data_IF_995004267835
#
_entry.id   IF_995004267835
#
_cell.length_a   1.000
_cell.length_b   1.000
_cell.length_c   1.000
_cell.angle_alpha   90.00
_cell.angle_beta   90.00
_cell.angle_gamma   90.00
#
_symmetry.space_group_name_H-M   'P 1'
#
loop_
_entity.id
_entity.type
_entity.pdbx_description
1 polymer ?
#
# COMPACT_ATOMS: atom_id res chain seq x y z
N UNK A 1 -8.44 -6.25 13.42
CA UNK A 1 -8.76 -6.89 15.00
C UNK A 1 -7.43 -6.00 15.99
N UNK A 2 -6.34 -6.95 15.89
CA UNK A 2 -5.52 -6.78 16.70
C UNK A 2 -4.62 -5.45 16.70
N UNK A 3 -4.57 -4.44 15.66
CA UNK A 3 -4.39 -3.46 15.25
C UNK A 3 -4.95 -2.14 16.70
N UNK A 4 -6.52 -2.62 16.20
CA UNK A 4 -7.45 -1.67 17.05
C UNK A 4 -7.37 -1.75 18.94
N UNK A 5 -7.51 -3.17 19.06
CA UNK A 5 -7.28 -3.73 20.37
C UNK A 5 -5.70 -3.04 21.15
N UNK A 6 -4.61 -2.90 20.12
CA UNK A 6 -3.24 -2.42 20.84
C UNK A 6 -3.59 -0.71 20.22
N UNK A 7 -4.62 -0.14 19.58
CA UNK A 7 -4.63 1.09 19.85
C UNK A 7 -5.70 1.78 21.32
N UNK A 8 -6.39 0.92 21.44
CA UNK A 8 -7.35 1.12 22.75
C UNK A 8 -6.90 0.93 23.82
N UNK A 9 -5.89 -0.40 23.88
CA UNK A 9 -4.72 -0.27 25.19
C UNK A 9 -3.91 0.47 25.68
N UNK A 10 -3.37 0.97 24.00
CA UNK A 10 -2.35 2.20 24.42
C UNK A 10 -2.89 3.74 24.58
N UNK A 11 -3.96 4.00 24.26
CA UNK A 11 -4.94 5.38 24.06
C UNK A 11 -5.87 4.91 24.99
N UNK A 12 -6.11 5.17 25.90
CA UNK A 12 -7.22 5.46 27.20
C UNK A 12 -7.62 6.72 27.06
N UNK A 13 -8.17 6.80 26.04
CA UNK A 13 -9.21 8.55 25.93
C UNK A 13 -10.63 7.65 25.36
N UNK A 14 -11.66 8.14 26.29
CA UNK A 14 -12.69 8.16 25.71
C UNK A 14 -13.31 8.74 24.42
N UNK A 15 -12.62 9.28 24.25
CA UNK A 15 -12.67 10.13 22.71
C UNK A 15 -12.30 9.31 21.44
N UNK A 16 -11.61 8.34 21.75
CA UNK A 16 -11.03 7.63 20.67
C UNK A 16 -11.94 6.62 20.79
N UNK A 17 -12.06 7.02 19.07
CA UNK A 17 -13.38 6.11 18.61
C UNK A 17 -12.97 5.12 17.50
N UNK A 18 -12.95 3.59 17.25
CA UNK A 18 -11.99 2.63 16.59
C UNK A 18 -13.02 2.17 15.65
N UNK A 19 -13.23 1.71 14.41
CA UNK A 19 -13.51 1.31 13.14
C UNK A 19 -12.53 0.18 12.62
N UNK A 20 -13.03 -0.74 12.56
CA UNK A 20 -12.79 -2.05 12.21
C UNK A 20 -12.82 -2.67 10.18
N UNK A 21 -12.82 -1.08 9.34
CA UNK A 21 -13.45 -1.32 7.82
C UNK A 21 -12.28 -0.41 7.36
N UNK A 22 -12.53 -0.36 6.19
CA UNK A 22 -12.27 0.23 4.81
C UNK A 22 -12.05 1.85 5.48
N UNK A 23 -11.47 2.74 5.51
CA UNK A 23 -11.17 4.30 5.09
C UNK A 23 -12.13 4.72 4.56
N UNK A 24 -12.41 4.08 3.11
CA UNK A 24 -13.16 3.98 2.27
C UNK A 24 -15.03 4.29 2.94
N UNK A 25 -15.22 3.72 4.33
CA UNK A 25 -16.58 3.62 4.45
C UNK A 25 -16.46 5.07 5.54
N UNK A 26 -15.44 6.17 5.54
CA UNK A 26 -15.43 7.16 6.72
C UNK A 26 -16.31 7.87 6.47
N UNK A 27 -17.02 8.53 5.53
CA UNK A 27 -18.34 9.10 4.81
C UNK A 27 -19.62 8.74 6.05
N UNK A 28 -19.85 7.54 5.61
CA UNK A 28 -21.11 6.61 6.74
C UNK A 28 -20.56 6.76 8.19
N UNK A 29 -19.38 6.71 8.68
CA UNK A 29 -19.01 6.61 10.35
C UNK A 29 -18.99 7.81 10.63
N UNK A 30 -18.75 8.98 9.73
CA UNK A 30 -18.98 10.23 10.33
C UNK A 30 -20.25 11.15 10.24
N UNK A 31 -21.11 10.19 9.15
CA UNK A 31 -22.66 10.65 8.78
C UNK A 31 -23.27 10.67 10.06
N UNK A 32 -23.42 8.97 10.50
CA UNK A 32 -23.58 8.70 11.87
C UNK A 32 -23.32 9.48 12.68
N UNK A 33 -22.02 9.87 13.13
CA UNK A 33 -21.67 10.55 14.27
C UNK A 33 -22.00 12.08 14.44
N UNK A 34 -23.24 12.41 13.22
CA UNK A 34 -23.16 14.13 12.52
C UNK A 34 -22.17 15.05 13.14
N UNK A 35 -21.32 14.90 12.05
CA UNK A 35 -19.81 15.39 12.31
C UNK A 35 -18.92 15.44 10.69
N UNK A 36 -17.97 17.05 10.59
CA UNK A 36 -17.51 16.67 9.84
C UNK A 36 -15.50 16.50 10.19
N UNK A 37 -14.64 15.92 9.93
CA UNK A 37 -13.52 16.29 10.43
C UNK A 37 -12.86 17.48 10.36
N UNK A 38 -12.03 17.86 11.25
CA UNK A 38 -11.25 19.26 10.90
C UNK A 38 -9.64 18.48 10.50
N UNK A 39 -9.59 17.59 10.72
CA UNK A 39 -8.25 17.01 9.93
C UNK A 39 -8.44 15.39 9.67
N UNK A 40 -7.70 14.84 8.98
CA UNK A 40 -7.28 13.52 8.14
C UNK A 40 -6.02 13.10 7.79
N UNK A 41 -5.70 12.01 8.44
CA UNK A 41 -4.20 11.67 8.43
C UNK A 41 -4.59 10.07 7.85
N UNK A 42 -3.89 9.95 6.50
CA UNK A 42 -4.57 8.08 5.83
C UNK A 42 -2.74 8.30 5.70
N UNK A 43 -2.38 6.98 6.13
CA UNK A 43 -0.69 6.02 6.47
C UNK A 43 -0.81 4.72 5.67
N UNK A 44 -0.27 5.09 4.62
CA UNK A 44 -0.75 3.78 3.46
C UNK A 44 -0.20 2.77 3.31
N UNK A 45 -0.37 1.64 3.00
CA UNK A 45 0.20 0.43 3.04
C UNK A 45 0.24 -0.60 4.13
N UNK A 46 1.20 -1.42 4.75
CA UNK A 46 1.15 -2.46 5.32
C UNK A 46 2.02 -1.79 6.94
N UNK A 47 0.75 -1.87 8.29
CA UNK A 47 1.94 -2.17 9.61
C UNK A 47 3.14 -2.93 9.48
N UNK A 48 3.66 -2.42 10.47
CA UNK A 48 5.22 -3.23 10.58
C UNK A 48 4.65 -4.42 11.45
N UNK A 49 3.07 -4.73 12.20
CA UNK A 49 3.22 -5.87 12.61
C UNK A 49 2.31 -7.34 11.50
N UNK A 50 1.93 -6.35 10.01
CA UNK A 50 1.82 -7.33 9.13
C UNK A 50 3.00 -7.65 8.51
N UNK A 51 3.89 -6.83 8.62
CA UNK A 51 5.23 -6.95 7.76
C UNK A 51 6.40 -7.83 8.48
N UNK A 52 6.26 -7.92 9.80
CA UNK A 52 6.79 -8.82 11.23
C UNK A 52 6.67 -10.29 10.90
N UNK A 53 4.95 -10.45 10.70
CA UNK A 53 4.96 -11.51 10.59
C UNK A 53 5.08 -12.26 9.14
N UNK A 54 5.82 -13.37 9.68
CA UNK A 54 6.16 -14.23 8.48
C UNK A 54 4.76 -15.13 7.70
N UNK A 55 3.70 -14.75 8.76
CA UNK A 55 2.33 -16.36 8.20
C UNK A 55 1.72 -15.55 6.95
N UNK A 56 1.57 -14.29 7.17
CA UNK A 56 1.38 -13.07 5.81
C UNK A 56 1.79 -13.39 4.89
N UNK A 57 2.63 -13.22 4.68
CA UNK A 57 3.75 -13.42 3.14
C UNK A 57 3.72 -12.30 2.84
N UNK A 58 4.37 -11.32 3.08
CA UNK A 58 4.35 -9.72 2.81
C UNK A 58 6.36 -9.99 2.82
N UNK A 59 6.79 -10.47 3.65
CA UNK A 59 8.30 -10.37 3.98
C UNK A 59 9.45 -11.13 2.83
N UNK A 60 10.19 -10.56 2.07
CA UNK A 60 11.33 -11.09 1.52
C UNK A 60 12.03 -11.78 2.43
N UNK A 61 12.25 -11.49 3.27
CA UNK A 61 12.98 -12.40 4.07
C UNK A 61 13.10 -13.18 5.02
N UNK A 62 12.16 -13.36 5.35
CA UNK A 62 11.10 -14.36 6.54
C UNK A 62 10.65 -15.01 5.20
N UNK A 63 10.62 -16.38 5.52
CA UNK A 63 9.72 -17.14 4.74
C UNK A 63 8.46 -17.58 5.38
N UNK A 64 7.56 -17.49 4.36
CA UNK A 64 6.01 -17.84 4.49
C UNK A 64 4.97 -17.73 3.86
N UNK A 65 4.27 -18.70 3.75
CA UNK A 65 3.11 -18.56 2.58
C UNK A 65 2.71 -17.56 1.59
N UNK A 66 2.77 -17.56 0.69
CA UNK A 66 2.27 -16.52 -0.17
C UNK A 66 1.03 -15.82 -0.46
N UNK A 67 0.86 -15.37 0.62
CA UNK A 67 -0.51 -14.77 1.09
C UNK A 67 -0.82 -13.38 0.73
N UNK A 68 -0.04 -12.53 1.35
CA UNK A 68 -0.25 -10.98 1.22
C UNK A 68 -1.47 -10.24 1.09
N UNK A 69 -2.81 -10.79 1.42
CA UNK A 69 -4.04 -10.45 2.01
C UNK A 69 -3.61 -9.17 3.44
N UNK A 70 -4.12 -8.28 3.01
CA UNK A 70 -4.84 -7.06 4.22
C UNK A 70 -5.93 -7.67 5.41
N UNK A 71 -6.98 -7.81 4.33
CA UNK A 71 -7.77 -8.90 4.71
C UNK A 71 -7.81 -10.25 4.62
N UNK A 72 -8.16 -11.28 5.37
CA UNK A 72 -8.13 -12.53 5.52
C UNK A 72 -9.26 -13.11 4.69
N UNK A 73 -10.09 -12.68 5.00
CA UNK A 73 -11.58 -13.03 4.25
C UNK A 73 -11.57 -12.72 2.49
N UNK A 74 -10.29 -12.09 2.30
CA UNK A 74 -10.40 -11.83 0.74
C UNK A 74 -10.25 -12.85 -0.06
N UNK A 75 -10.88 -13.23 -1.05
CA UNK A 75 -10.94 -14.55 -1.93
C UNK A 75 -9.46 -14.31 -2.13
N UNK A 76 -8.67 -13.32 -2.99
CA UNK A 76 -7.49 -13.58 -4.21
C UNK A 76 -6.13 -12.87 -3.09
N UNK A 77 -5.44 -14.50 -3.08
CA UNK A 77 -4.20 -14.38 -2.46
C UNK A 77 -2.74 -14.42 -3.32
N UNK A 78 -1.49 -13.88 -2.82
CA UNK A 78 -0.49 -13.84 -3.95
C UNK A 78 -0.12 -15.05 -4.71
N UNK A 79 -0.76 -16.04 -3.89
CA UNK A 79 -0.17 -17.66 -4.29
C UNK A 79 -1.56 -18.08 -5.76
N UNK A 80 -2.55 -17.26 -5.45
CA UNK A 80 -3.68 -17.32 -6.80
C UNK A 80 -2.55 -16.76 -7.84
N UNK A 81 -2.44 -15.49 -7.40
CA UNK A 81 -2.29 -15.22 -8.68
C UNK A 81 -0.76 -15.92 -9.22
N UNK A 82 0.27 -16.13 -8.58
CA UNK A 82 1.20 -16.40 -9.53
C UNK A 82 1.19 -18.01 -9.88
N UNK A 83 -0.14 -18.83 -9.27
CA UNK A 83 -0.05 -19.97 -9.87
C UNK A 83 -1.42 -20.20 -11.11
N UNK A 84 -2.12 -19.37 -10.89
CA UNK A 84 -3.43 -18.81 -12.19
C UNK A 84 -3.30 -18.49 -13.48
N UNK A 85 -2.90 -16.74 -12.95
CA UNK A 85 -2.89 -16.04 -14.00
C UNK A 85 -2.27 -16.21 -15.40
N UNK A 86 -2.47 -15.76 -16.63
CA UNK A 86 -1.65 -15.97 -17.45
C UNK A 86 -0.56 -15.06 -18.17
N UNK A 87 0.22 -15.02 -18.67
CA UNK A 87 1.36 -14.37 -19.09
C UNK A 87 1.26 -12.84 -18.79
N UNK A 88 0.04 -12.35 -19.65
CA UNK A 88 0.32 -10.88 -19.98
C UNK A 88 -0.48 -10.38 -18.60
N UNK A 89 -0.93 -11.06 -17.99
CA UNK A 89 -1.73 -10.82 -16.81
C UNK A 89 -0.91 -10.51 -15.89
N UNK A 90 0.70 -11.95 -15.80
CA UNK A 90 1.63 -11.33 -14.59
C UNK A 90 2.12 -10.51 -15.45
N UNK A 91 2.54 -10.54 -16.57
CA UNK A 91 3.65 -9.29 -17.22
C UNK A 91 3.40 -8.11 -16.46
N UNK A 92 1.60 -7.72 -16.66
CA UNK A 92 1.31 -6.10 -16.51
C UNK A 92 1.25 -5.67 -15.07
N UNK A 93 0.92 -6.40 -14.35
CA UNK A 93 0.78 -6.25 -12.50
C UNK A 93 2.50 -5.71 -12.54
N UNK A 94 3.70 -6.60 -12.85
CA UNK A 94 5.09 -6.99 -12.74
C UNK A 94 5.19 -5.36 -13.02
N UNK A 95 4.89 -5.01 -14.39
CA UNK A 95 5.16 -3.49 -15.03
C UNK A 95 4.31 -2.44 -14.55
N UNK A 96 3.06 -2.39 -14.22
CA UNK A 96 2.40 -1.07 -13.87
C UNK A 96 2.00 -1.33 -12.32
N UNK A 97 2.42 -2.11 -11.40
CA UNK A 97 2.42 -1.96 -10.26
C UNK A 97 3.95 -2.41 -9.42
N UNK A 98 4.29 -3.21 -9.92
CA UNK A 98 5.87 -3.43 -9.72
C UNK A 98 7.05 -1.95 -10.27
N UNK A 99 6.70 -1.58 -11.43
CA UNK A 99 7.75 -0.78 -12.09
C UNK A 99 8.69 -1.20 -12.73
N UNK A 100 8.44 -2.97 -12.37
CA UNK A 100 9.39 -4.07 -12.78
C UNK A 100 10.21 -3.83 -14.54
N UNK A 101 11.36 -3.68 -14.55
CA UNK A 101 12.37 -4.07 -15.91
C UNK A 101 12.52 -4.93 -16.56
N UNK A 102 12.41 -6.11 -15.69
CA UNK A 102 12.32 -7.76 -15.93
C UNK A 102 10.83 -8.24 -16.25
N UNK A 103 9.79 -7.29 -16.06
CA UNK A 103 8.79 -8.12 -15.90
C UNK A 103 7.96 -9.77 -16.41
N UNK A 104 8.43 -9.00 -17.80
CA UNK A 104 8.19 -10.74 -19.19
C UNK A 104 8.75 -11.87 -18.82
N UNK A 105 10.67 -11.43 -18.52
CA UNK A 105 11.17 -12.54 -18.30
C UNK A 105 10.59 -13.34 -17.23
N UNK A 106 10.45 -12.50 -16.15
CA UNK A 106 9.96 -12.97 -14.28
C UNK A 106 8.60 -13.65 -14.50
N UNK A 107 7.83 -13.15 -15.26
CA UNK A 107 6.10 -13.70 -15.85
C UNK A 107 6.50 -15.39 -16.58
N UNK A 108 7.12 -14.99 -17.33
CA UNK A 108 7.64 -16.35 -18.44
C UNK A 108 8.44 -17.52 -16.58
N UNK A 109 9.26 -16.80 -16.03
CA UNK A 109 10.02 -17.58 -15.34
C UNK A 109 9.07 -18.39 -14.18
N UNK A 110 7.73 -17.88 -13.74
CA UNK A 110 6.68 -17.53 -12.50
C UNK A 110 6.33 -19.27 -13.24
N UNK A 111 5.71 -18.47 -14.39
CA UNK A 111 4.94 -19.84 -15.53
C UNK A 111 5.87 -21.24 -15.60
N UNK A 112 7.17 -21.13 -16.02
CA UNK A 112 8.01 -22.46 -15.68
C UNK A 112 8.27 -23.04 -14.39
N UNK A 113 8.29 -22.48 -13.66
CA UNK A 113 8.61 -23.41 -12.07
C UNK A 113 7.10 -23.86 -11.90
N UNK A 114 6.00 -22.85 -11.89
CA UNK A 114 4.66 -23.41 -11.65
C UNK A 114 4.49 -24.77 -11.66
N UNK A 115 4.48 -24.99 -13.75
CA UNK A 115 4.47 -26.37 -14.43
C UNK A 115 5.64 -27.33 -13.65
N UNK A 116 6.35 -27.10 -12.74
CA UNK A 116 7.05 -28.28 -11.93
C UNK A 116 6.57 -28.53 -11.02
N UNK A 117 6.06 -27.48 -10.11
CA UNK A 117 5.20 -27.49 -8.77
C UNK A 117 4.51 -26.23 -8.79
N UNK A 118 4.11 -26.10 -7.59
CA UNK A 118 2.88 -24.86 -7.62
C UNK A 118 3.95 -23.72 -6.48
N UNK A 119 3.56 -22.56 -6.70
CA UNK A 119 4.62 -21.63 -5.59
C UNK A 119 3.97 -21.46 -4.83
N UNK A 120 3.76 -22.11 -3.45
CA UNK A 120 3.62 -21.83 -1.85
C UNK A 120 3.77 -20.95 -1.45
N UNK A 121 5.01 -20.43 -1.29
CA UNK A 121 6.31 -20.03 -0.34
C UNK A 121 6.44 -18.54 -0.64
N UNK A 122 7.32 -17.68 -0.04
CA UNK A 122 7.61 -16.59 -0.25
C UNK A 122 9.21 -16.65 -0.87
N UNK A 123 9.77 -17.76 0.00
CA UNK A 123 11.12 -18.15 -0.32
C UNK A 123 10.64 -18.91 -1.75
N UNK A 124 9.82 -19.33 -2.29
CA UNK A 124 9.60 -20.30 -3.84
C UNK A 124 9.84 -19.02 -5.05
N UNK A 125 8.66 -17.93 -4.48
CA UNK A 125 8.68 -16.81 -5.61
C UNK A 125 10.25 -16.07 -5.73
N UNK A 126 10.72 -16.03 -4.68
CA UNK A 126 11.83 -15.24 -4.76
C UNK A 126 13.15 -16.16 -5.09
N UNK A 127 13.07 -17.16 -5.12
CA UNK A 127 14.15 -17.90 -5.92
C UNK A 127 14.09 -17.68 -7.61
N UNK A 128 12.83 -17.91 -7.22
CA UNK A 128 12.23 -17.70 -9.01
C UNK A 128 13.01 -16.15 -9.65
N UNK A 129 12.22 -15.52 -8.83
CA UNK A 129 12.82 -14.28 -9.27
C UNK A 129 13.98 -13.71 -9.32
N UNK A 130 15.16 -14.56 -8.51
CA UNK A 130 16.86 -14.38 -8.36
C UNK A 130 17.37 -14.89 -9.51
N UNK A 131 16.59 -16.03 -10.03
CA UNK A 131 17.57 -16.90 -11.42
C UNK A 131 16.93 -16.06 -12.76
N UNK A 132 16.12 -14.67 -13.01
CA UNK A 132 16.09 -14.05 -13.67
C UNK A 132 17.13 -12.39 -13.80
N UNK A 133 17.56 -12.61 -12.25
CA UNK A 133 18.48 -11.41 -11.92
C UNK A 133 19.98 -11.80 -12.57
N UNK A 134 20.73 -13.00 -11.93
CA UNK A 134 21.67 -13.49 -11.86
C UNK A 134 22.83 -12.31 -11.37
N UNK A 135 22.51 -11.96 -9.95
CA UNK A 135 23.36 -11.55 -8.98
C UNK A 135 22.51 -10.06 -8.13
N UNK A 136 23.49 -9.26 -7.29
CA UNK A 136 22.31 -8.50 -6.48
C UNK A 136 22.68 -7.35 -6.31
N UNK A 137 21.60 -6.20 -6.46
CA UNK A 137 21.72 -5.00 -6.80
C UNK A 137 21.85 -4.35 -5.21
N UNK A 138 21.49 -2.70 -5.73
CA UNK A 138 21.32 -2.01 -4.23
C UNK A 138 20.18 -2.21 -3.55
N UNK A 139 19.27 -2.75 -4.00
CA UNK A 139 17.50 -3.42 -3.27
C UNK A 139 17.65 -4.76 -3.78
N UNK A 140 16.67 -5.53 -3.00
CA UNK A 140 16.59 -6.91 -2.83
C UNK A 140 16.05 -7.17 -4.33
N UNK A 141 16.07 -7.92 -5.53
CA UNK A 141 15.53 -7.93 -6.72
C UNK A 141 14.21 -8.59 -6.69
N UNK A 142 13.47 -9.18 -5.76
CA UNK A 142 12.68 -9.76 -5.65
C UNK A 142 11.20 -7.94 -5.12
N UNK A 143 12.38 -7.31 -4.72
CA UNK A 143 11.19 -5.92 -4.04
C UNK A 143 10.14 -5.49 -5.13
N UNK A 144 10.10 -5.46 -6.43
CA UNK A 144 9.23 -4.56 -7.24
C UNK A 144 8.39 -5.76 -7.47
N UNK A 145 8.73 -7.29 -7.30
CA UNK A 145 7.88 -8.13 -8.14
C UNK A 145 6.88 -8.38 -6.61
N UNK A 146 6.94 -8.36 -5.30
CA UNK A 146 6.48 -8.97 -4.29
C UNK A 146 5.82 -6.98 -4.09
N UNK A 147 5.91 -6.21 -4.23
CA UNK A 147 5.20 -4.68 -4.06
C UNK A 147 3.97 -5.05 -5.71
N UNK A 148 4.45 -5.78 -6.31
CA UNK A 148 3.49 -5.58 -7.65
C UNK A 148 1.85 -6.40 -7.65
N UNK A 149 2.35 -7.91 -6.59
CA UNK A 149 1.35 -8.95 -5.77
C UNK A 149 0.37 -8.51 -4.95
N UNK A 150 0.91 -7.18 -4.17
CA UNK A 150 0.54 -6.83 -3.05
C UNK A 150 -0.61 -5.74 -3.08
N UNK A 151 0.10 -5.14 -4.33
CA UNK A 151 -0.80 -4.24 -5.01
C UNK A 151 -1.92 -4.90 -5.28
N UNK A 152 -1.50 -5.61 -6.43
CA UNK A 152 -2.88 -6.70 -6.84
C UNK A 152 -3.94 -7.31 -5.67
N UNK A 153 -3.31 -8.08 -5.13
CA UNK A 153 -4.10 -8.58 -4.03
C UNK A 153 -5.00 -8.11 -3.69
N UNK A 154 -4.54 -6.38 -3.04
CA UNK A 154 -5.29 -5.70 -2.01
C UNK A 154 -5.93 -4.83 -3.07
N UNK A 155 -5.66 -4.36 -4.15
CA UNK A 155 -6.19 -3.42 -5.45
C UNK A 155 -6.21 -1.92 -4.43
N UNK A 156 -4.74 -1.99 -3.92
CA UNK A 156 -4.48 -0.83 -3.39
C UNK A 156 -4.14 0.72 -3.69
N UNK A 157 -4.02 0.65 -5.11
CA UNK A 157 -4.30 1.90 -5.98
C UNK A 157 -5.84 2.75 -6.34
N UNK A 158 -6.71 1.25 -6.41
CA UNK A 158 -7.99 1.54 -6.36
C UNK A 158 -8.58 2.16 -5.21
N UNK A 159 -7.92 1.26 -4.28
CA UNK A 159 -8.55 2.02 -2.42
C UNK A 159 -8.40 3.24 -2.28
N UNK A 160 -6.76 3.64 -2.57
CA UNK A 160 -6.10 4.85 -2.23
C UNK A 160 -6.88 6.05 -3.75
N UNK A 161 -7.53 5.89 -4.81
CA UNK A 161 -8.65 6.72 -5.63
C UNK A 161 -9.91 6.82 -4.99
N UNK A 162 -10.26 5.94 -4.28
CA UNK A 162 -12.14 6.25 -3.81
C UNK A 162 -11.69 6.54 -2.26
N UNK A 163 -10.88 6.61 -1.55
CA UNK A 163 -10.29 7.48 -0.67
C UNK A 163 -10.34 8.81 -0.78
N UNK A 164 -9.28 9.08 -2.21
CA UNK A 164 -9.04 10.84 -2.14
C UNK A 164 -10.50 11.19 -2.98
N UNK A 165 -11.69 10.40 -2.99
CA UNK A 165 -12.87 10.89 -3.56
C UNK A 165 -13.68 11.02 -2.50
N UNK A 166 -13.44 10.57 -1.70
CA UNK A 166 -14.37 10.84 -0.08
C UNK A 166 -13.80 12.08 0.62
N UNK A 167 -13.02 12.70 0.39
CA UNK A 167 -12.51 13.84 0.92
C UNK A 167 -13.32 14.94 1.08
N UNK A 168 -13.71 15.01 -0.12
CA UNK A 168 -15.03 16.32 -0.15
C UNK A 168 -16.69 16.09 1.51
N UNK A 169 -16.63 15.07 1.09
CA UNK A 169 -17.65 14.10 2.27
C UNK A 169 -17.15 14.20 3.57
N UNK A 170 -15.88 14.31 4.31
CA UNK A 170 -15.77 13.79 5.53
C UNK A 170 -14.87 14.99 5.73
N UNK A 171 -14.25 15.83 5.24
CA UNK A 171 -13.51 17.53 5.74
C UNK A 171 -14.66 18.49 5.74
N UNK A 172 -14.64 19.48 6.70
CA UNK A 172 -15.17 20.78 6.67
C UNK A 172 -13.97 21.93 6.14
N UNK A 173 -15.18 22.69 5.53
CA UNK A 173 -14.31 23.80 5.20
C UNK A 173 -13.22 24.21 6.17
N UNK A 174 -12.03 24.59 5.83
CA UNK A 174 -10.55 24.74 6.63
C UNK A 174 -10.41 23.55 6.80
N UNK A 175 -10.47 22.31 6.71
CA UNK A 175 -10.20 21.10 6.98
C UNK A 175 -9.10 20.56 6.30
N UNK A 176 -8.25 19.51 7.04
CA UNK A 176 -7.00 19.55 5.93
C UNK A 176 -6.70 17.65 5.77
N UNK A 177 -6.41 17.11 4.61
CA UNK A 177 -5.97 16.08 4.52
C UNK A 177 -4.99 15.82 4.35
N UNK A 178 -4.00 14.78 5.16
CA UNK A 178 -2.32 14.31 4.92
C UNK A 178 -2.68 13.54 4.23
N UNK A 179 -1.80 12.58 3.21
CA UNK A 179 -1.41 11.16 3.11
C UNK A 179 -0.25 11.16 2.99
N UNK A 180 0.22 10.05 3.61
CA UNK A 180 1.46 9.80 3.95
C UNK A 180 1.51 7.78 2.52
N UNK A 181 2.51 7.94 1.64
CA UNK A 181 2.60 7.19 0.85
C UNK A 181 4.26 6.45 0.62
N UNK A 182 4.37 5.47 0.29
CA UNK A 182 5.74 4.68 0.66
C UNK A 182 6.30 3.83 -0.77
N UNK A 183 5.23 4.02 -1.88
CA UNK A 183 6.26 3.75 -3.17
C UNK A 183 5.07 5.04 -4.09
N UNK A 184 6.16 4.76 -5.56
CA UNK A 184 5.97 5.83 -6.19
C UNK A 184 4.41 5.92 -7.30
N UNK A 185 4.10 4.42 -7.21
CA UNK A 185 2.50 4.38 -7.23
C UNK A 185 1.66 5.68 -7.12
N UNK A 186 1.81 5.05 -5.54
CA UNK A 186 1.06 5.94 -4.54
C UNK A 186 1.31 7.61 -4.87
N UNK A 187 2.43 7.70 -4.34
CA UNK A 187 2.67 9.10 -4.30
C UNK A 187 1.99 10.38 -5.60
N UNK A 188 2.45 9.72 -6.71
CA UNK A 188 2.06 9.93 -8.07
C UNK A 188 0.41 9.96 -8.15
N UNK A 189 -0.12 9.30 -7.64
CA UNK A 189 -1.80 9.19 -7.90
C UNK A 189 -2.36 10.06 -6.96
N UNK A 190 -1.84 10.64 -5.38
CA UNK A 190 -1.96 11.15 -4.68
C UNK A 190 -2.00 12.93 -4.85
N UNK A 191 -0.47 12.92 -5.66
CA UNK A 191 0.11 14.18 -5.94
C UNK A 191 -0.68 14.41 -7.01
N UNK A 192 -1.35 13.97 -8.60
CA UNK A 192 -2.13 13.77 -9.16
C UNK A 192 -3.35 14.80 -9.09
N UNK A 193 -3.82 13.78 -8.00
CA UNK A 193 -5.66 13.95 -7.60
C UNK A 193 -5.82 14.99 -7.04
N UNK A 194 -4.62 15.55 -5.93
CA UNK A 194 -4.36 16.77 -5.33
C UNK A 194 -4.35 18.13 -6.28
N UNK A 195 -3.48 17.80 -7.17
CA UNK A 195 -3.22 18.70 -8.29
C UNK A 195 -4.57 19.13 -9.04
N UNK A 196 -5.52 18.54 -9.62
CA UNK A 196 -6.74 18.37 -10.21
C UNK A 196 -7.47 19.28 -9.03
N UNK A 197 -7.81 18.33 -7.92
CA UNK A 197 -8.59 19.43 -6.78
C UNK A 197 -7.86 20.65 -6.73
N UNK A 198 -6.89 20.66 -6.21
CA UNK A 198 -6.77 22.59 -6.60
C UNK A 198 -6.78 23.20 -7.49
N UNK A 199 -7.19 22.81 -8.57
CA UNK A 199 -7.41 23.42 -10.11
C UNK A 199 -8.92 23.52 -10.43
N UNK A 200 -9.28 22.67 -9.86
CA UNK A 200 -10.90 22.41 -10.04
C UNK A 200 -11.60 23.74 -9.29
N UNK A 201 -11.14 23.97 -8.06
CA UNK A 201 -11.46 24.96 -6.71
C UNK A 201 -11.82 24.42 -5.64
N UNK A 202 -11.90 24.90 -4.64
CA UNK A 202 -12.74 24.37 -3.06
C UNK A 202 -11.54 24.04 -2.52
N UNK A 203 -10.21 23.66 -3.13
CA UNK A 203 -8.70 23.08 -2.96
C UNK A 203 -7.34 23.92 -2.44
N UNK A 204 -6.82 24.32 -1.88
CA UNK A 204 -5.44 24.46 -1.53
C UNK A 204 -4.23 23.57 -1.55
N UNK A 205 -3.25 22.96 -1.77
CA UNK A 205 -2.04 22.89 -1.71
C UNK A 205 -1.48 23.36 -0.80
N UNK A 206 -1.48 22.76 0.58
CA UNK A 206 -0.48 23.20 1.52
C UNK A 206 1.06 22.84 2.12
N UNK A 207 1.46 22.26 1.33
CA UNK A 207 2.82 21.76 0.52
C UNK A 207 2.86 22.04 -0.92
N UNK A 208 3.98 22.77 -1.47
CA UNK A 208 4.04 22.87 -2.97
C UNK A 208 5.52 21.84 -3.27
N UNK A 209 5.98 21.56 -1.99
CA UNK A 209 7.00 20.30 -2.33
C UNK A 209 6.76 19.11 -1.58
N UNK A 210 6.93 18.05 -2.03
CA UNK A 210 6.65 16.52 -0.99
C UNK A 210 7.76 16.85 0.20
N UNK A 211 7.26 16.29 1.36
CA UNK A 211 7.42 16.73 2.58
C UNK A 211 8.19 15.05 2.83
N UNK A 212 9.55 14.60 2.91
CA UNK A 212 10.32 13.77 3.05
C UNK A 212 10.89 13.93 4.29
N UNK A 213 11.27 12.51 4.57
CA UNK A 213 11.77 12.47 6.18
C UNK A 213 13.65 13.17 5.86
N UNK A 214 13.81 13.50 7.15
CA UNK A 214 15.58 13.83 7.00
C UNK A 214 16.48 12.33 7.53
N UNK A 215 17.95 12.87 7.16
CA UNK A 215 18.44 11.59 7.29
C UNK A 215 18.87 11.38 8.75
N UNK A 216 17.91 11.91 9.90
CA UNK A 216 18.27 11.31 11.13
C UNK A 216 17.06 10.53 11.55
N UNK A 217 15.64 10.89 10.75
CA UNK A 217 14.56 9.97 10.93
C UNK A 217 14.65 8.87 9.84
N UNK A 218 15.37 8.63 8.82
CA UNK A 218 15.91 7.47 8.43
C UNK A 218 16.53 6.95 8.72
N UNK A 219 17.91 7.27 9.45
CA UNK A 219 18.53 6.27 10.84
C UNK A 219 18.37 5.70 11.99
N UNK A 220 16.81 6.33 12.55
CA UNK A 220 16.59 5.69 13.74
C UNK A 220 15.47 4.92 13.12
N UNK A 221 14.98 4.90 12.22
CA UNK A 221 13.77 4.34 11.33
C UNK A 221 13.69 4.20 9.80
N UNK A 222 14.55 2.89 9.31
CA UNK A 222 14.64 2.91 7.91
C UNK A 222 13.78 2.73 7.26
N UNK A 223 12.13 2.50 8.24
CA UNK A 223 10.85 2.43 6.92
C UNK A 223 10.45 3.57 6.69
N UNK A 224 10.83 4.64 7.06
CA UNK A 224 10.64 6.16 6.56
C UNK A 224 11.33 6.54 5.61
N UNK A 225 12.25 5.54 5.10
CA UNK A 225 13.07 5.94 3.97
C UNK A 225 12.35 6.32 2.32
N UNK A 226 11.47 5.58 2.45
CA UNK A 226 10.19 5.89 1.64
C UNK A 226 8.96 6.78 1.57
N UNK A 227 9.01 7.00 2.44
CA UNK A 227 7.83 8.01 3.26
C UNK A 227 7.88 9.07 2.52
N UNK A 228 6.64 10.07 2.04
CA UNK A 228 6.19 10.53 1.19
C UNK A 228 5.33 11.94 1.44
N UNK A 229 4.99 13.17 2.17
CA UNK A 229 3.99 13.24 2.35
C UNK A 229 3.41 14.60 2.05
N UNK A 230 1.71 14.04 1.65
CA UNK A 230 1.29 15.46 0.87
C UNK A 230 0.03 15.99 1.77
N UNK A 231 0.23 17.25 1.70
CA UNK A 231 -1.27 17.94 2.61
C UNK A 231 -1.83 18.98 1.14
N UNK A 232 -3.57 18.94 1.72
CA UNK A 232 -4.36 19.69 1.08
C UNK A 232 -5.52 19.98 1.77
N UNK A 233 -5.91 21.19 1.49
CA UNK A 233 -7.10 22.16 2.53
C UNK A 233 -8.45 21.95 1.88
N UNK A 234 -9.53 22.11 2.14
CA UNK A 234 -10.76 22.71 2.00
C UNK A 234 -10.29 23.76 2.06
N UNK A 235 -10.98 24.74 1.03
CA UNK A 235 -11.03 26.44 1.24
C UNK A 235 -12.69 26.50 0.91
#
# INVERSE_FOLDING_TARGET
AQAIQMAQTRINDPRLLTFNESYTCAPQELEKLGVLATGALFDLGLSSYQLDNPARGFSIINNGPLDMRFDLSAPLTAQTIVNTWGLDDLTRILTEYGEERKAAPIAIAILNARRKAPLQTTEDLKRVVESVYGGRGKTHPATQTFQALRIAVNDELGTVEKMLGVLPHILRVGGRAAVLTFHSLEDRLVKNRFKQMAADGGWKLVNKKVIVPDYNEVRQNRRSRSAKLRVIERV
#
